data_IF_725196422468
#
_entry.id   IF_725196422468
#
_cell.length_a   1.000
_cell.length_b   1.000
_cell.length_c   1.000
_cell.angle_alpha   90.00
_cell.angle_beta   90.00
_cell.angle_gamma   90.00
#
_symmetry.space_group_name_H-M   'P 1'
#
loop_
_entity.id
_entity.type
_entity.pdbx_description
1 polymer ?
#
# COMPACT_ATOMS: atom_id res chain seq x y z
N UNK A 1 6.06 17.48 0.61
CA UNK A 1 5.10 18.02 -0.03
C UNK A 1 3.84 18.09 0.29
N UNK A 2 3.37 19.29 0.24
CA UNK A 2 1.90 19.18 0.40
C UNK A 2 1.37 18.85 -0.41
N UNK A 3 0.89 17.36 -0.55
CA UNK A 3 -0.37 16.79 -1.30
C UNK A 3 -1.80 17.69 -1.35
N UNK A 4 -2.14 17.64 -2.90
CA UNK A 4 -3.40 18.03 -2.59
C UNK A 4 -4.34 17.33 -1.57
N UNK A 5 -6.32 17.41 -1.67
CA UNK A 5 -6.83 16.51 -0.84
C UNK A 5 -7.19 15.29 -2.02
N UNK A 6 -7.29 15.55 -2.82
CA UNK A 6 -7.44 14.62 -4.03
C UNK A 6 -6.39 14.16 -4.28
N UNK A 7 -5.23 14.32 -4.36
CA UNK A 7 -3.80 13.32 -4.30
C UNK A 7 -3.87 12.15 -3.58
N UNK A 8 -4.18 13.04 -1.94
CA UNK A 8 -4.15 12.10 -1.25
C UNK A 8 -5.21 11.06 -0.80
N UNK A 9 -6.47 11.17 -1.38
CA UNK A 9 -7.19 10.11 -1.81
C UNK A 9 -6.98 9.49 -2.75
N UNK A 10 -6.73 9.68 -3.75
CA UNK A 10 -6.19 8.54 -4.64
C UNK A 10 -5.00 8.08 -4.59
N UNK A 11 -4.09 8.35 -3.38
CA UNK A 11 -2.83 7.64 -2.79
C UNK A 11 -3.43 6.68 -2.05
N UNK A 12 -4.55 7.00 -1.31
CA UNK A 12 -5.07 6.29 -0.11
C UNK A 12 -5.75 5.07 -0.85
N UNK A 13 -6.48 4.99 -1.48
CA UNK A 13 -7.00 3.90 -2.64
C UNK A 13 -6.36 3.01 -3.28
N UNK A 14 -5.27 4.18 -3.90
CA UNK A 14 -4.40 2.74 -4.69
C UNK A 14 -3.31 2.06 -3.46
N UNK A 15 -3.15 2.47 -2.60
CA UNK A 15 -2.16 1.94 -1.05
C UNK A 15 -2.70 0.43 -0.86
N UNK A 16 -3.86 0.91 -0.46
CA UNK A 16 -5.18 0.19 -0.02
C UNK A 16 -5.14 -1.15 -1.35
N UNK A 17 -5.20 -0.98 -2.33
CA UNK A 17 -5.73 -1.86 -3.56
C UNK A 17 -4.06 -2.66 -3.69
N UNK A 18 -3.20 -2.10 -3.53
CA UNK A 18 -1.77 -2.44 -3.77
C UNK A 18 -1.42 -3.84 -2.02
N UNK A 19 -1.86 -3.23 -1.09
CA UNK A 19 -1.39 -4.23 0.36
C UNK A 19 -2.33 -5.09 -0.04
N UNK A 20 -3.77 -5.10 -0.47
CA UNK A 20 -4.28 -6.56 -0.24
C UNK A 20 -3.84 -7.51 -1.10
N UNK A 21 -3.17 -6.91 -2.68
CA UNK A 21 -2.38 -8.19 -2.96
C UNK A 21 -1.19 -8.59 -2.79
N UNK A 22 -0.51 -7.91 -2.28
CA UNK A 22 0.50 -8.11 -1.41
C UNK A 22 0.29 -8.96 -0.13
N UNK A 23 -0.41 -8.35 0.67
CA UNK A 23 -0.94 -9.37 2.02
C UNK A 23 -1.50 -10.76 0.91
N UNK A 24 -1.88 -11.05 0.31
CA UNK A 24 -2.62 -12.38 -0.42
C UNK A 24 -1.10 -12.93 -0.80
N UNK A 25 -0.49 -12.62 -1.88
CA UNK A 25 0.45 -13.09 -2.25
C UNK A 25 1.48 -13.60 -1.12
N UNK A 26 2.05 -12.61 0.25
CA UNK A 26 2.26 -12.63 1.17
C UNK A 26 1.91 -14.73 2.41
N UNK A 27 0.53 -14.44 2.46
CA UNK A 27 0.05 -15.40 2.94
C UNK A 27 0.75 -16.54 2.24
N UNK A 28 0.29 -16.65 0.69
CA UNK A 28 0.41 -17.99 -0.12
C UNK A 28 2.02 -17.92 -0.18
N UNK A 29 2.94 -17.49 -0.30
CA UNK A 29 4.11 -17.57 0.30
C UNK A 29 4.23 -18.51 1.58
N UNK A 30 3.56 -17.86 2.75
CA UNK A 30 3.52 -18.41 4.06
C UNK A 30 2.96 -19.98 4.25
N UNK A 31 1.69 -20.04 3.62
CA UNK A 31 1.40 -21.65 3.15
C UNK A 31 2.12 -22.34 2.36
N UNK A 32 3.33 -21.63 1.64
CA UNK A 32 3.83 -22.79 0.65
C UNK A 32 5.25 -23.03 1.14
N UNK A 33 5.71 -22.16 1.82
CA UNK A 33 6.95 -22.35 3.20
C UNK A 33 6.87 -23.04 4.11
N UNK A 34 5.34 -23.22 4.62
CA UNK A 34 5.10 -23.44 5.91
C UNK A 34 5.75 -22.76 7.13
N UNK A 35 5.47 -21.24 7.31
CA UNK A 35 5.65 -20.42 8.43
C UNK A 35 4.18 -19.81 8.31
N UNK A 36 4.05 -18.86 9.69
CA UNK A 36 2.63 -18.24 9.96
C UNK A 36 3.16 -17.27 9.45
N UNK A 37 1.74 -16.62 8.77
CA UNK A 37 2.02 -15.05 8.21
C UNK A 37 1.80 -14.36 9.33
N UNK A 38 2.12 -12.89 9.28
CA UNK A 38 2.34 -11.85 10.23
C UNK A 38 1.75 -10.62 10.37
N UNK A 39 0.45 -10.48 11.17
CA UNK A 39 -0.81 -9.67 10.47
C UNK A 39 0.15 -8.32 10.31
N UNK A 40 1.23 -8.32 11.77
CA UNK A 40 1.66 -6.00 11.42
C UNK A 40 2.26 -6.44 10.16
N UNK A 41 2.80 -6.94 9.30
CA UNK A 41 3.26 -7.06 8.29
C UNK A 41 2.33 -5.83 7.19
N UNK A 42 0.85 -6.17 7.29
CA UNK A 42 -0.01 -5.49 6.04
C UNK A 42 0.12 -3.82 6.53
N UNK A 43 0.27 -3.05 8.33
CA UNK A 43 0.62 -2.44 7.92
C UNK A 43 2.01 -1.50 7.59
N UNK A 44 3.25 -1.97 7.88
CA UNK A 44 4.24 -1.76 6.98
C UNK A 44 4.28 -1.82 5.50
N UNK A 45 3.74 -2.55 4.84
CA UNK A 45 3.27 -3.03 3.60
C UNK A 45 2.40 -1.89 3.71
N UNK A 46 0.88 -1.53 3.84
CA UNK A 46 0.64 0.01 3.41
C UNK A 46 1.01 0.64 3.26
N UNK A 47 1.92 1.67 4.45
CA UNK A 47 2.97 2.38 4.48
C UNK A 47 3.90 2.81 3.44
N UNK A 48 4.21 1.70 2.98
CA UNK A 48 5.06 1.82 1.87
C UNK A 48 4.95 1.83 0.77
N UNK A 49 3.52 0.86 0.31
CA UNK A 49 2.66 1.35 -0.77
C UNK A 49 1.75 3.00 -0.85
N UNK A 50 1.36 3.47 0.49
CA UNK A 50 1.10 4.26 0.62
C UNK A 50 2.43 5.94 0.22
N UNK A 51 3.36 5.29 0.86
CA UNK A 51 4.31 6.43 0.15
C UNK A 51 4.61 6.31 -0.77
N UNK A 52 4.92 5.41 -1.95
CA UNK A 52 4.87 5.28 -3.28
C UNK A 52 3.72 5.56 -3.94
N UNK A 53 2.65 5.57 -3.22
CA UNK A 53 1.02 6.14 -4.61
C UNK A 53 1.10 7.83 -4.07
N UNK A 54 1.70 8.02 -2.53
CA UNK A 54 2.14 9.62 -2.90
C UNK A 54 3.01 10.27 -3.85
N UNK A 55 4.10 9.66 -3.83
CA UNK A 55 5.69 9.99 -4.84
C UNK A 55 4.64 9.56 -6.45
N UNK A 56 3.78 8.59 -6.73
CA UNK A 56 3.08 8.70 -7.91
C UNK A 56 2.03 9.75 -8.50
N UNK A 57 1.53 10.47 -7.53
CA UNK A 57 0.50 11.34 -7.49
C UNK A 57 1.23 12.72 -7.06
N UNK A 58 1.83 12.92 -6.51
CA UNK A 58 1.71 14.16 -5.96
C UNK A 58 2.42 15.23 -7.13
N UNK A 59 1.49 15.97 -7.16
CA UNK A 59 1.62 17.16 -8.40
C UNK A 59 0.90 17.31 -10.12
N UNK A 60 0.14 15.79 -9.38
CA UNK A 60 -0.59 15.52 -10.97
C UNK A 60 -2.00 15.57 -11.12
N UNK A 61 -2.24 15.78 -9.46
CA UNK A 61 -3.94 16.02 -9.49
C UNK A 61 -4.08 17.30 -8.49
N UNK A 62 -3.67 18.79 -8.89
CA UNK A 62 -4.07 19.61 -8.05
C UNK A 62 -5.36 19.45 -7.59
N UNK A 63 -5.87 19.81 -6.35
CA UNK A 63 -7.27 20.42 -5.99
C UNK A 63 -7.89 21.46 -7.06
#
# INVERSE_FOLDING_TARGET
>A
MKSSHREHEMALYAAQAMTISDIAEEKDKAKSHHYTYNARLGIEIFEDNYKHALEHYSGRFPD
#
